data_IF_995412982021
#
_entry.id   IF_995412982021
#
_cell.length_a   1.000
_cell.length_b   1.000
_cell.length_c   1.000
_cell.angle_alpha   90.00
_cell.angle_beta   90.00
_cell.angle_gamma   90.00
#
_symmetry.space_group_name_H-M   'P 1'
#
loop_
_entity.id
_entity.type
_entity.pdbx_description
1 polymer ?
#
# COMPACT_ATOMS: atom_id res chain seq x y z
N UNK A 1 18.86 1.00 39.95
CA UNK A 1 17.86 1.15 39.47
C UNK A 1 16.29 1.16 39.85
N UNK A 2 15.66 -0.09 40.43
CA UNK A 2 14.19 -0.02 40.86
C UNK A 2 14.04 1.09 42.29
N UNK A 3 14.63 1.60 42.84
CA UNK A 3 14.55 2.08 43.73
C UNK A 3 14.16 3.73 43.68
N UNK A 4 15.18 3.79 42.04
CA UNK A 4 14.57 5.48 41.80
C UNK A 4 12.98 5.36 40.97
N UNK A 5 12.86 4.19 40.19
CA UNK A 5 11.62 4.08 39.58
C UNK A 5 10.89 4.80 40.39
N UNK A 6 10.53 4.09 41.70
CA UNK A 6 9.56 4.08 42.58
C UNK A 6 9.55 5.49 43.56
N UNK A 7 10.73 6.46 43.51
CA UNK A 7 10.60 7.71 43.42
C UNK A 7 9.94 8.66 42.83
N UNK A 8 10.45 8.82 41.46
CA UNK A 8 9.96 9.43 40.12
C UNK A 8 8.22 9.38 40.33
N UNK A 9 7.74 7.87 40.57
CA UNK A 9 6.44 7.70 40.73
C UNK A 9 5.78 8.23 41.36
N UNK A 10 6.31 8.52 42.75
CA UNK A 10 5.96 9.76 44.06
C UNK A 10 6.02 10.49 43.92
N UNK A 11 6.63 10.90 42.58
CA UNK A 11 7.44 12.69 42.39
C UNK A 11 6.46 13.11 41.49
N UNK A 12 4.87 12.23 41.15
CA UNK A 12 4.26 12.30 39.74
C UNK A 12 4.92 12.52 38.01
N UNK A 13 6.13 12.47 38.14
CA UNK A 13 6.88 12.15 36.74
C UNK A 13 6.47 10.39 35.99
N UNK A 14 5.54 10.83 35.47
CA UNK A 14 5.32 9.61 34.62
C UNK A 14 6.24 8.62 33.91
N UNK A 15 6.68 9.77 33.10
CA UNK A 15 8.06 9.30 31.80
C UNK A 15 8.97 8.92 32.28
N UNK A 16 9.93 9.48 33.37
CA UNK A 16 11.24 9.03 34.14
C UNK A 16 11.03 7.71 35.02
N UNK A 17 9.81 7.42 35.50
CA UNK A 17 9.32 6.19 36.26
C UNK A 17 9.40 5.18 35.59
N UNK A 18 8.49 5.26 34.59
CA UNK A 18 8.43 4.60 33.16
C UNK A 18 9.88 4.11 32.94
N UNK A 19 10.53 5.38 32.42
CA UNK A 19 11.73 4.83 31.63
C UNK A 19 12.90 3.92 32.66
N UNK A 20 12.86 4.44 34.10
CA UNK A 20 13.51 3.75 34.63
C UNK A 20 13.16 2.28 35.59
N UNK A 21 12.10 2.17 35.38
CA UNK A 21 11.43 0.47 35.10
C UNK A 21 11.33 0.01 34.05
N UNK A 22 11.48 0.08 33.31
CA UNK A 22 11.84 -0.38 32.01
C UNK A 22 13.45 -0.73 31.72
N UNK A 23 14.03 0.09 32.62
CA UNK A 23 16.08 -0.24 32.51
C UNK A 23 15.79 -1.30 33.71
N UNK A 24 14.71 -1.39 34.33
CA UNK A 24 15.28 -2.28 35.88
C UNK A 24 14.12 -3.83 35.21
N UNK A 25 14.00 -4.12 33.86
CA UNK A 25 13.07 -5.18 33.52
C UNK A 25 11.74 -5.29 34.00
N UNK A 26 11.43 -4.16 34.78
CA UNK A 26 9.39 -4.24 35.37
C UNK A 26 8.45 -3.73 34.32
N UNK A 27 8.93 -4.20 32.80
CA UNK A 27 7.95 -4.00 32.13
C UNK A 27 6.53 -4.27 32.06
N UNK A 28 5.86 -4.46 32.95
CA UNK A 28 4.67 -4.91 33.61
C UNK A 28 4.69 -3.40 33.55
N UNK A 29 5.32 -2.40 34.73
CA UNK A 29 4.99 -1.39 35.54
C UNK A 29 5.37 -0.44 34.71
N UNK A 30 6.45 -0.40 33.65
CA UNK A 30 6.88 0.53 33.22
C UNK A 30 5.82 0.97 32.08
N UNK A 31 5.29 -0.03 31.64
CA UNK A 31 4.35 0.05 29.92
C UNK A 31 3.15 1.17 30.29
N UNK A 32 2.56 0.99 31.64
CA UNK A 32 1.44 2.14 31.87
C UNK A 32 1.91 3.48 32.10
N UNK A 33 2.71 3.50 32.46
CA UNK A 33 3.04 4.43 33.17
C UNK A 33 3.57 5.43 31.55
N UNK A 34 4.16 4.82 30.83
CA UNK A 34 4.88 5.24 29.71
C UNK A 34 3.70 5.32 28.75
N UNK A 35 2.62 4.63 28.59
CA UNK A 35 1.65 5.05 27.76
C UNK A 35 0.67 6.33 28.65
N UNK A 36 0.73 6.59 29.36
CA UNK A 36 -0.20 7.99 30.32
C UNK A 36 0.35 8.90 30.00
N UNK A 37 1.62 8.61 29.41
CA UNK A 37 2.47 10.49 28.77
C UNK A 37 1.42 11.05 27.47
N UNK A 38 1.12 12.05 27.33
CA UNK A 38 -0.05 12.87 26.68
C UNK A 38 0.82 13.31 25.85
N UNK A 39 0.41 13.28 24.23
CA UNK A 39 0.33 13.63 22.87
C UNK A 39 1.25 15.11 23.11
N UNK A 40 0.62 15.97 23.98
CA UNK A 40 1.43 17.66 23.94
C UNK A 40 2.54 17.33 24.82
N UNK A 41 3.26 16.05 25.30
CA UNK A 41 4.43 16.34 26.34
C UNK A 41 5.50 16.38 25.43
N UNK A 42 6.56 16.87 26.27
CA UNK A 42 8.04 17.02 24.93
C UNK A 42 8.52 15.55 24.90
N UNK A 43 7.96 14.28 25.99
CA UNK A 43 8.48 13.42 26.17
C UNK A 43 7.46 12.19 25.52
N UNK A 44 6.43 12.58 24.49
CA UNK A 44 5.12 11.66 24.36
C UNK A 44 5.97 10.68 23.37
N UNK A 45 7.22 11.10 22.23
CA UNK A 45 7.57 10.41 20.93
C UNK A 45 8.72 9.34 21.95
N UNK A 46 9.37 9.90 23.10
CA UNK A 46 10.55 9.34 23.47
C UNK A 46 9.32 8.11 24.16
N UNK A 47 8.72 8.29 25.33
CA UNK A 47 8.09 7.40 25.87
C UNK A 47 6.74 6.61 25.15
N UNK A 48 6.73 6.55 24.06
CA UNK A 48 6.18 6.01 22.90
C UNK A 48 7.14 4.68 22.60
N UNK A 49 8.24 5.00 22.16
CA UNK A 49 9.31 4.59 21.42
C UNK A 49 9.31 3.08 22.99
N UNK A 50 9.77 3.73 24.28
CA UNK A 50 10.12 2.92 25.14
C UNK A 50 8.61 2.12 25.45
N UNK A 51 7.58 2.76 25.04
CA UNK A 51 6.33 1.63 24.91
C UNK A 51 6.11 0.37 24.09
N UNK A 52 6.80 0.92 22.90
CA UNK A 52 6.54 -0.35 22.07
C UNK A 52 7.78 -1.13 21.88
N UNK A 53 8.81 -0.73 22.38
CA UNK A 53 9.86 -1.69 22.90
C UNK A 53 9.17 -2.96 24.08
N UNK A 54 8.70 -2.29 24.91
CA UNK A 54 8.52 -2.86 26.11
C UNK A 54 7.37 -3.73 25.85
N UNK A 55 6.56 -3.30 25.08
CA UNK A 55 5.42 -4.07 24.99
C UNK A 55 5.69 -5.11 23.42
N UNK A 56 6.81 -4.87 22.55
CA UNK A 56 7.28 -5.88 22.08
C UNK A 56 7.83 -7.09 22.83
N UNK A 57 9.44 -6.63 23.74
CA UNK A 57 9.63 -7.87 24.16
C UNK A 57 8.56 -8.74 25.32
N UNK A 58 7.50 -7.77 25.77
CA UNK A 58 6.10 -8.87 25.81
C UNK A 58 5.59 -9.87 25.32
N UNK A 59 6.22 -9.56 23.89
CA UNK A 59 5.39 -10.75 23.26
C UNK A 59 3.40 -9.74 22.68
N UNK A 60 3.50 -8.75 22.72
CA UNK A 60 2.72 -7.96 22.73
C UNK A 60 2.89 -6.86 21.09
N UNK A 61 3.44 -7.52 20.51
CA UNK A 61 4.04 -6.30 19.19
C UNK A 61 2.73 -5.77 18.59
N UNK A 62 1.65 -6.42 18.92
CA UNK A 62 0.44 -5.54 17.66
C UNK A 62 -0.06 -4.24 18.30
N UNK A 63 -0.14 -4.34 19.80
CA UNK A 63 -0.39 -2.99 20.75
C UNK A 63 1.06 -1.99 20.39
N UNK A 64 2.04 -2.25 20.43
CA UNK A 64 3.44 -1.27 19.98
C UNK A 64 3.42 -1.07 18.62
N UNK A 65 2.63 -2.02 17.63
CA UNK A 65 2.84 -1.36 16.27
C UNK A 65 1.79 -0.03 15.91
N UNK A 66 0.13 -0.62 16.84
CA UNK A 66 -1.27 0.28 16.73
C UNK A 66 -0.71 1.51 17.73
N UNK A 67 0.32 1.97 18.54
CA UNK A 67 0.52 2.81 19.51
C UNK A 67 1.44 3.97 18.26
N UNK A 68 2.26 3.37 17.68
CA UNK A 68 3.63 3.68 17.09
C UNK A 68 3.10 4.60 15.85
N UNK A 69 1.82 3.32 14.99
CA UNK A 69 1.17 4.12 13.83
C UNK A 69 0.53 4.96 14.48
N UNK A 70 -0.15 5.60 15.32
CA UNK A 70 -0.70 6.50 16.23
C UNK A 70 0.24 8.00 16.08
N UNK A 71 1.35 7.45 16.79
CA UNK A 71 1.71 8.53 17.14
C UNK A 71 2.81 8.96 15.47
N UNK A 72 2.69 8.81 14.69
CA UNK A 72 3.51 8.35 13.44
C UNK A 72 2.35 9.50 12.35
N UNK A 73 0.98 9.19 12.43
CA UNK A 73 -0.28 9.71 12.33
C UNK A 73 -0.23 10.72 11.04
N UNK A 74 0.60 11.11 9.88
CA UNK A 74 0.41 12.47 9.14
C UNK A 74 1.80 12.94 9.54
N UNK A 75 3.01 12.59 10.49
CA UNK A 75 4.38 12.99 10.41
C UNK A 75 4.94 12.30 9.50
N UNK A 76 6.05 13.53 8.97
CA UNK A 76 7.18 13.06 8.06
C UNK A 76 8.43 12.72 8.95
N UNK A 77 9.07 11.69 8.49
CA UNK A 77 10.80 11.59 8.41
C UNK A 77 11.38 12.33 9.38
N UNK A 78 11.90 12.36 10.57
CA UNK A 78 12.93 13.15 10.81
C UNK A 78 13.73 12.90 12.02
N UNK A 79 14.51 13.77 12.66
CA UNK A 79 15.43 13.55 14.19
C UNK A 79 14.89 12.94 14.68
N UNK A 80 13.62 13.01 15.27
CA UNK A 80 12.35 12.78 16.33
C UNK A 80 12.14 11.87 15.80
N UNK A 81 11.61 11.79 14.87
CA UNK A 81 10.30 10.12 14.26
C UNK A 81 11.29 9.21 13.80
N UNK A 82 12.03 9.70 13.53
CA UNK A 82 13.41 8.48 13.00
C UNK A 82 13.43 7.30 14.17
N UNK A 83 13.71 7.16 15.08
CA UNK A 83 13.87 6.11 16.12
C UNK A 83 12.14 5.51 15.93
N UNK A 84 11.84 6.18 15.90
CA UNK A 84 9.91 5.41 16.03
C UNK A 84 9.52 4.48 14.83
N UNK A 85 9.87 5.50 13.45
CA UNK A 85 10.10 4.87 12.09
C UNK A 85 10.71 3.28 12.49
N UNK A 86 11.91 3.00 12.90
CA UNK A 86 13.20 2.25 13.18
C UNK A 86 12.94 1.33 13.68
N UNK A 87 11.78 1.66 14.68
CA UNK A 87 11.35 0.04 15.58
C UNK A 87 9.54 -0.31 15.42
N UNK A 88 9.24 0.62 14.26
CA UNK A 88 8.13 0.11 13.79
C UNK A 88 8.26 -1.21 12.31
N UNK A 89 9.40 -0.61 11.95
CA UNK A 89 10.37 -1.43 10.74
C UNK A 89 10.54 -3.06 11.56
N UNK A 90 11.36 -2.94 12.44
CA UNK A 90 11.66 -4.03 13.40
C UNK A 90 10.49 -4.99 14.01
N UNK A 91 9.93 -4.03 14.46
CA UNK A 91 8.02 -4.89 15.01
C UNK A 91 7.70 -5.69 13.35
N UNK A 92 7.16 -4.74 12.31
CA UNK A 92 7.14 -5.49 11.01
C UNK A 92 8.09 -6.45 11.01
N UNK A 93 9.10 -6.47 11.02
CA UNK A 93 10.12 -7.81 10.65
C UNK A 93 10.20 -8.57 11.34
N UNK A 94 10.13 -8.78 12.92
CA UNK A 94 9.92 -9.63 14.19
C UNK A 94 8.58 -10.44 13.56
N UNK A 95 7.20 -9.91 13.23
CA UNK A 95 6.01 -10.37 12.98
C UNK A 95 6.10 -11.24 11.71
N UNK A 96 7.23 -11.21 10.48
CA UNK A 96 6.99 -11.62 9.04
C UNK A 96 6.37 -10.82 8.35
N UNK A 97 6.14 -9.51 8.49
CA UNK A 97 5.84 -8.29 7.63
C UNK A 97 6.84 -7.68 6.79
N UNK A 98 7.57 -8.48 6.02
CA UNK A 98 8.69 -7.79 5.27
C UNK A 98 8.23 -6.53 4.63
N UNK A 99 7.39 -6.59 4.02
CA UNK A 99 6.80 -5.65 3.22
C UNK A 99 6.45 -4.48 3.75
N UNK A 100 6.14 -4.14 4.96
CA UNK A 100 5.99 -3.17 5.49
C UNK A 100 7.09 -2.40 6.15
N UNK A 101 7.66 -3.60 6.56
CA UNK A 101 9.07 -3.54 7.58
C UNK A 101 10.48 -2.70 6.53
N UNK A 102 10.32 -2.99 4.96
CA UNK A 102 10.86 -2.44 4.19
C UNK A 102 10.54 -1.26 3.56
N UNK A 103 9.06 -0.94 3.44
CA UNK A 103 8.83 0.07 2.99
C UNK A 103 8.76 1.49 3.71
N UNK A 104 8.93 0.64 5.37
CA UNK A 104 9.51 2.06 6.42
C UNK A 104 11.10 1.84 6.40
N UNK A 105 11.70 1.19 6.42
CA UNK A 105 13.17 1.81 6.18
C UNK A 105 13.30 2.26 5.09
N UNK A 106 12.89 2.15 4.16
CA UNK A 106 12.92 3.39 2.96
C UNK A 106 12.91 4.19 2.74
N UNK A 107 12.06 4.66 3.53
CA UNK A 107 11.60 5.88 3.93
C UNK A 107 12.21 6.23 4.94
N UNK A 108 12.98 5.69 5.85
CA UNK A 108 13.96 6.14 6.72
C UNK A 108 15.39 6.54 6.22
N UNK A 109 15.37 5.36 5.05
CA UNK A 109 16.86 5.71 4.09
C UNK A 109 16.61 6.59 2.99
N UNK A 110 16.02 7.19 2.55
CA UNK A 110 15.10 8.46 2.01
C UNK A 110 15.55 9.72 2.51
N UNK A 111 15.32 9.39 4.05
CA UNK A 111 15.63 11.10 4.41
C UNK A 111 17.29 11.10 5.35
N UNK A 112 17.83 9.90 5.61
CA UNK A 112 18.91 9.42 5.78
C UNK A 112 19.50 8.03 5.86
N UNK A 113 20.59 7.97 4.93
CA UNK A 113 20.88 6.57 4.80
C UNK A 113 22.22 6.30 5.48
N UNK A 114 22.53 6.81 6.35
CA UNK A 114 23.43 6.38 7.56
C UNK A 114 22.59 6.54 9.04
N UNK A 115 21.32 6.63 8.91
CA UNK A 115 20.78 6.59 10.28
C UNK A 115 20.76 4.97 11.04
N UNK A 116 21.40 5.19 12.06
CA UNK A 116 21.80 3.76 12.45
C UNK A 116 21.92 2.61 11.60
N UNK A 117 21.77 1.36 11.53
CA UNK A 117 21.74 -0.06 10.93
C UNK A 117 20.94 -0.12 10.12
N UNK A 118 19.74 1.49 9.63
CA UNK A 118 18.92 0.83 8.37
C UNK A 118 19.71 0.43 7.01
N UNK A 119 20.79 1.09 6.79
CA UNK A 119 21.58 0.01 5.31
C UNK A 119 21.63 -1.72 5.99
N UNK A 120 21.94 -1.74 6.73
CA UNK A 120 22.16 -3.20 7.19
C UNK A 120 20.80 -3.74 7.20
N UNK A 121 20.15 -3.60 7.40
CA UNK A 121 18.78 -4.19 7.93
C UNK A 121 17.89 -3.87 6.77
N UNK A 122 17.97 -3.27 5.40
CA UNK A 122 17.62 -3.47 4.46
C UNK A 122 18.41 -4.33 3.53
N UNK A 123 19.52 -4.17 3.78
CA UNK A 123 20.09 -5.90 3.06
C UNK A 123 20.12 -6.86 3.70
N UNK A 124 19.86 -6.64 4.82
CA UNK A 124 19.72 -8.33 5.35
C UNK A 124 17.94 -8.50 4.65
N UNK A 125 17.71 -7.86 4.54
CA UNK A 125 16.09 -8.06 3.46
C UNK A 125 16.40 -8.61 2.16
N UNK A 126 17.70 -8.16 1.97
CA UNK A 126 17.79 -8.72 0.47
C UNK A 126 18.28 -10.14 0.11
N UNK A 127 18.43 -10.83 0.95
CA UNK A 127 18.54 -12.22 0.37
C UNK A 127 17.58 -12.96 -0.49
N UNK A 128 17.28 -12.50 -1.35
CA UNK A 128 16.56 -12.97 -3.09
C UNK A 128 16.55 -11.76 -3.41
N UNK A 129 17.33 -12.01 -4.65
CA UNK A 129 17.22 -11.36 -5.60
C UNK A 129 15.71 -12.05 -6.88
N UNK A 130 14.74 -11.34 -6.53
CA UNK A 130 13.31 -11.19 -7.45
C UNK A 130 13.57 -9.92 -6.95
N UNK A 131 13.57 -8.74 -7.96
CA UNK A 131 13.08 -7.64 -7.41
C UNK A 131 11.59 -7.56 -7.87
N UNK A 132 11.09 -8.37 -7.84
CA UNK A 132 9.77 -8.14 -7.36
C UNK A 132 8.81 -7.40 -5.99
N UNK A 133 8.46 -6.89 -5.74
CA UNK A 133 7.77 -6.90 -4.22
C UNK A 133 6.96 -7.66 -3.64
N UNK A 134 7.19 -7.82 -2.61
CA UNK A 134 6.45 -9.17 -2.53
C UNK A 134 4.93 -9.42 -2.94
N UNK A 135 5.08 -11.05 -3.84
CA UNK A 135 3.64 -10.97 -4.08
C UNK A 135 3.22 -11.97 -2.89
N UNK A 136 2.34 -11.03 -2.18
CA UNK A 136 1.07 -11.34 -1.57
C UNK A 136 0.26 -12.29 -2.69
N UNK A 137 0.00 -13.11 -2.64
CA UNK A 137 -0.30 -14.15 -3.84
C UNK A 137 -1.76 -12.98 -4.08
N UNK A 138 -1.48 -12.65 -5.77
CA UNK A 138 -3.18 -12.01 -6.02
C UNK A 138 -4.60 -12.68 -5.23
N UNK A 139 -4.12 -13.78 -4.85
CA UNK A 139 -4.96 -14.32 -3.83
C UNK A 139 -5.47 -13.37 -2.45
N UNK A 140 -4.86 -12.93 -1.85
CA UNK A 140 -5.10 -12.14 -0.59
C UNK A 140 -5.60 -10.75 -1.24
N UNK A 141 -5.27 -9.73 -2.06
CA UNK A 141 -5.65 -8.23 -2.37
C UNK A 141 -7.47 -8.98 -3.43
N UNK A 142 -6.95 -9.97 -3.60
CA UNK A 142 -8.41 -10.30 -4.96
C UNK A 142 -9.09 -11.65 -5.15
N UNK A 143 -9.15 -12.14 -3.85
CA UNK A 143 -10.02 -13.73 -3.56
C UNK A 143 -11.35 -13.18 -3.49
N UNK A 144 -11.57 -12.50 -4.54
CA UNK A 144 -13.11 -12.42 -5.04
C UNK A 144 -14.02 -14.06 -4.53
N UNK A 145 -13.78 -14.52 -3.48
CA UNK A 145 -14.51 -15.47 -2.99
C UNK A 145 -14.76 -15.34 -1.59
N UNK A 146 -14.13 -13.91 -0.91
CA UNK A 146 -14.61 -13.34 -0.18
C UNK A 146 -14.84 -12.07 0.22
N UNK A 147 -16.04 -11.31 0.51
CA UNK A 147 -16.69 -10.38 0.54
C UNK A 147 -15.45 -8.81 0.72
N UNK A 148 -14.49 -9.13 1.19
CA UNK A 148 -13.49 -7.89 1.01
C UNK A 148 -12.78 -7.67 0.15
N UNK A 149 -12.48 -8.58 -0.89
CA UNK A 149 -11.97 -8.24 -1.96
C UNK A 149 -12.44 -7.91 -3.30
N UNK A 150 -14.15 -8.15 -3.17
CA UNK A 150 -14.92 -7.07 -3.98
C UNK A 150 -15.07 -6.02 -3.48
N UNK A 151 -15.42 -5.79 -1.72
CA UNK A 151 -15.32 -4.16 -1.62
C UNK A 151 -14.32 -3.68 -1.79
N UNK A 152 -13.52 -3.71 -2.12
CA UNK A 152 -12.54 -3.23 -2.65
C UNK A 152 -12.38 -3.00 -4.01
N UNK A 153 -12.86 -3.27 -4.81
CA UNK A 153 -13.08 -3.10 -6.45
C UNK A 153 -14.07 -1.93 -6.50
N UNK A 154 -14.60 -1.57 -5.47
CA UNK A 154 -15.54 -0.72 -5.30
C UNK A 154 -14.61 0.69 -5.44
N UNK A 155 -13.71 0.82 -4.80
CA UNK A 155 -12.64 1.82 -4.76
C UNK A 155 -12.24 2.30 -5.89
N UNK A 156 -12.49 1.32 -7.00
CA UNK A 156 -11.82 1.99 -8.30
C UNK A 156 -13.09 2.83 -8.82
N UNK A 157 -12.65 4.26 -9.79
CA UNK A 157 -13.29 4.70 -10.46
C UNK A 157 -14.21 3.86 -11.32
N UNK A 158 -13.78 2.89 -11.73
CA UNK A 158 -14.68 2.46 -13.26
C UNK A 158 -15.73 1.45 -12.40
N UNK A 159 -15.62 0.63 -11.24
CA UNK A 159 -16.22 0.40 -10.35
C UNK A 159 -17.58 0.48 -9.54
N UNK A 160 -17.05 1.83 -9.29
CA UNK A 160 -17.65 2.66 -7.82
C UNK A 160 -19.23 2.62 -8.01
N UNK A 161 -19.67 2.38 -9.15
CA UNK A 161 -21.61 3.04 -9.66
C UNK A 161 -21.91 1.03 -9.85
N UNK A 162 -21.03 0.14 -9.49
CA UNK A 162 -21.38 -1.30 -9.36
C UNK A 162 -21.90 -2.02 -8.10
N UNK A 163 -23.27 -2.45 -8.22
CA UNK A 163 -23.53 -3.68 -7.14
C UNK A 163 -22.55 -4.43 -6.30
N UNK A 164 -22.54 -5.28 -5.38
CA UNK A 164 -21.89 -6.62 -5.26
C UNK A 164 -22.00 -7.55 -6.10
N UNK A 165 -23.23 -7.62 -6.68
CA UNK A 165 -23.80 -8.56 -7.49
C UNK A 165 -23.18 -8.63 -8.92
N UNK A 166 -23.49 -7.16 -9.11
CA UNK A 166 -23.14 -7.17 -10.34
C UNK A 166 -21.12 -7.06 -11.02
N UNK A 167 -20.92 -6.41 -9.68
CA UNK A 167 -19.02 -6.82 -9.58
C UNK A 167 -18.84 -8.23 -9.52
N UNK A 168 -19.98 -9.50 -9.03
CA UNK A 168 -19.40 -10.65 -8.93
C UNK A 168 -19.28 -11.11 -10.05
N UNK A 169 -20.44 -11.05 -11.27
CA UNK A 169 -20.55 -11.01 -11.80
C UNK A 169 -19.43 -10.80 -13.42
N UNK A 170 -18.76 -9.58 -13.39
CA UNK A 170 -18.31 -9.33 -14.32
C UNK A 170 -16.65 -10.06 -13.60
N UNK A 171 -16.76 -9.94 -12.65
CA UNK A 171 -14.88 -10.58 -11.42
C UNK A 171 -15.04 -12.04 -12.16
N UNK A 172 -15.93 -13.03 -12.51
CA UNK A 172 -15.80 -14.34 -12.99
C UNK A 172 -15.42 -14.22 -14.41
N UNK A 173 -14.82 -13.33 -15.30
CA UNK A 173 -14.70 -13.09 -16.38
C UNK A 173 -13.02 -12.49 -16.04
N UNK A 174 -12.58 -11.91 -14.85
CA UNK A 174 -11.28 -11.02 -15.21
C UNK A 174 -10.20 -12.44 -14.67
N UNK A 175 -9.37 -12.65 -15.84
CA UNK A 175 -8.24 -12.80 -15.60
C UNK A 175 -7.40 -12.50 -14.77
N UNK A 176 -6.36 -13.00 -13.76
CA UNK A 176 -4.97 -12.23 -13.20
C UNK A 176 -3.75 -12.04 -13.90
N UNK A 177 -3.00 -10.97 -14.10
CA UNK A 177 -1.98 -11.01 -14.80
C UNK A 177 -0.92 -10.38 -14.13
N UNK A 178 0.09 -10.95 -13.91
CA UNK A 178 1.53 -10.24 -13.05
C UNK A 178 2.58 -9.85 -14.82
N UNK A 179 2.88 -9.02 -14.59
CA UNK A 179 3.78 -8.04 -15.62
C UNK A 179 4.99 -7.66 -14.92
N UNK A 180 6.47 -8.28 -15.29
CA UNK A 180 7.29 -7.36 -15.27
C UNK A 180 7.86 -6.29 -15.76
N UNK A 181 8.88 -5.10 -14.90
CA UNK A 181 9.07 -4.20 -15.55
C UNK A 181 9.53 -4.37 -17.17
N UNK A 182 9.82 -3.25 -17.80
CA UNK A 182 9.81 -2.78 -19.13
C UNK A 182 9.15 -3.73 -19.94
N UNK A 183 8.13 -5.11 -19.58
CA UNK A 183 7.21 -5.68 -20.37
C UNK A 183 6.24 -5.08 -21.41
N UNK A 184 6.31 -5.06 -22.43
CA UNK A 184 5.08 -4.56 -22.97
C UNK A 184 3.44 -5.29 -23.01
N UNK A 185 2.53 -4.62 -22.66
CA UNK A 185 1.44 -5.40 -22.34
C UNK A 185 0.18 -5.25 -23.71
N UNK A 186 0.40 -3.70 -23.67
CA UNK A 186 -0.27 -3.02 -25.12
C UNK A 186 0.85 -2.74 -25.91
N UNK A 187 0.95 -3.33 -27.42
CA UNK A 187 1.49 -2.88 -28.32
C UNK A 187 0.24 -1.70 -29.18
N UNK A 188 1.49 -0.51 -29.68
CA UNK A 188 0.20 0.17 -30.86
C UNK A 188 0.28 -0.15 -32.08
N UNK A 189 -1.28 -0.48 -32.50
CA UNK A 189 -1.10 -1.21 -33.53
C UNK A 189 -2.01 -2.88 -33.07
N UNK A 190 -1.79 -3.27 -32.17
CA UNK A 190 -2.25 -4.56 -31.70
C UNK A 190 -3.95 -4.49 -31.93
N UNK A 191 -3.92 -6.26 -32.44
CA UNK A 191 -5.16 -5.86 -32.39
C UNK A 191 -6.08 -6.82 -31.34
N UNK A 192 -5.08 -6.96 -30.52
CA UNK A 192 -5.75 -7.53 -28.97
C UNK A 192 -6.09 -6.88 -28.17
N UNK A 193 -7.83 -7.54 -28.13
CA UNK A 193 -8.54 -6.49 -27.41
C UNK A 193 -8.49 -6.72 -25.92
N UNK A 194 -7.86 -6.21 -25.05
CA UNK A 194 -8.46 -6.51 -23.65
C UNK A 194 -8.08 -5.34 -22.64
N UNK A 195 -9.13 -5.28 -22.39
CA UNK A 195 -9.53 -4.23 -21.03
C UNK A 195 -8.73 -4.57 -20.09
N UNK A 196 -7.78 -3.69 -19.25
CA UNK A 196 -6.43 -3.94 -17.67
C UNK A 196 -7.18 -3.08 -16.78
N UNK A 197 -7.19 -3.34 -15.20
CA UNK A 197 -7.71 -2.31 -14.32
C UNK A 197 -5.80 -2.83 -13.50
N UNK A 198 -5.51 -1.81 -13.42
CA UNK A 198 -3.94 -1.59 -12.46
C UNK A 198 -4.38 -1.90 -11.16
N UNK A 199 -3.63 -2.76 -10.17
CA UNK A 199 -4.11 -3.01 -9.05
C UNK A 199 -2.55 -2.56 -8.52
N UNK A 200 -1.59 -2.87 -9.02
CA UNK A 200 -0.51 -2.46 -8.37
C UNK A 200 0.65 -2.26 -9.50
N UNK A 201 1.42 -1.33 -9.18
CA UNK A 201 2.87 -0.74 -10.02
C UNK A 201 2.48 0.02 -11.07
N UNK A 202 3.13 0.91 -11.91
CA UNK A 202 2.97 1.91 -12.87
C UNK A 202 3.63 1.44 -13.96
N UNK A 203 2.87 2.39 -15.05
CA UNK A 203 3.00 2.16 -16.58
C UNK A 203 2.75 3.00 -16.92
N UNK A 204 3.70 3.07 -18.33
CA UNK A 204 3.74 4.24 -19.50
C UNK A 204 3.22 3.66 -20.64
N UNK A 205 2.64 5.00 -20.66
CA UNK A 205 1.75 5.32 -22.53
C UNK A 205 2.59 5.60 -22.82
N UNK A 206 3.04 5.06 -24.23
CA UNK A 206 3.37 5.90 -25.29
C UNK A 206 2.94 5.44 -26.53
N UNK A 207 3.01 6.89 -27.37
CA UNK A 207 2.49 6.66 -28.57
C UNK A 207 3.34 7.01 -29.72
N UNK A 208 3.70 6.63 -30.69
CA UNK A 208 4.84 7.06 -31.73
C UNK A 208 6.28 6.98 -31.12
N UNK A 209 6.28 6.55 -30.19
CA UNK A 209 7.75 6.07 -29.66
C UNK A 209 7.70 6.99 -27.85
N UNK A 210 6.67 8.14 -27.65
CA UNK A 210 6.94 9.26 -27.41
C UNK A 210 5.70 8.84 -25.69
N UNK A 211 6.37 9.31 -24.37
CA UNK A 211 5.50 9.14 -23.26
C UNK A 211 4.48 9.60 -23.31
N UNK A 212 2.79 9.96 -23.15
CA UNK A 212 2.44 10.79 -23.22
C UNK A 212 1.20 10.80 -21.95
N UNK A 213 1.44 9.60 -21.43
CA UNK A 213 0.81 9.52 -19.78
C UNK A 213 1.57 8.26 -18.78
N UNK A 214 1.35 8.59 -17.60
CA UNK A 214 2.24 7.59 -16.74
C UNK A 214 0.67 7.62 -15.73
N UNK A 215 0.14 6.07 -15.87
CA UNK A 215 -0.70 5.55 -14.81
C UNK A 215 -0.30 4.86 -13.90
N UNK A 216 -0.92 5.01 -12.70
CA UNK A 216 -0.77 4.25 -11.05
C UNK A 216 -1.99 3.63 -10.87
N UNK A 217 -1.82 2.99 -9.86
CA UNK A 217 -2.93 1.96 -9.02
C UNK A 217 -4.00 2.82 -9.16
N UNK A 218 -5.27 2.28 -9.54
CA UNK A 218 -6.53 2.78 -9.80
C UNK A 218 -6.86 3.06 -10.71
N UNK A 219 -6.59 3.00 -11.99
CA UNK A 219 -6.21 3.33 -13.46
C UNK A 219 -6.73 2.09 -14.25
N UNK A 220 -7.04 2.43 -15.01
CA UNK A 220 -7.45 1.36 -16.63
C UNK A 220 -7.00 1.72 -17.83
N UNK A 221 -6.95 0.96 -18.74
CA UNK A 221 -6.78 0.95 -19.94
C UNK A 221 -6.83 0.04 -20.87
N UNK A 222 -6.77 0.01 -21.86
CA UNK A 222 -6.97 -0.72 -23.00
C UNK A 222 -8.74 -0.37 -23.68
N UNK A 223 -9.63 0.43 -22.97
CA UNK A 223 -10.98 0.86 -23.02
C UNK A 223 -11.23 1.91 -24.50
N UNK A 224 -10.34 1.96 -25.12
CA UNK A 224 -10.30 2.77 -26.58
C UNK A 224 -10.71 1.81 -27.60
N UNK A 225 -9.74 0.39 -27.92
CA UNK A 225 -10.38 -0.57 -28.42
C UNK A 225 -11.64 -0.77 -28.29
N UNK A 226 -12.28 -0.85 -27.16
CA UNK A 226 -13.71 -1.26 -26.40
C UNK A 226 -14.85 -0.39 -27.21
N UNK A 227 -14.68 1.01 -27.18
CA UNK A 227 -15.19 1.67 -27.53
C UNK A 227 -15.36 2.19 -28.93
N UNK A 228 -14.71 1.92 -29.97
CA UNK A 228 -14.52 2.14 -31.04
C UNK A 228 -14.05 1.22 -32.25
N UNK A 229 -13.94 -0.26 -31.66
CA UNK A 229 -13.62 -1.26 -32.53
C UNK A 229 -12.00 -1.43 -33.64
N UNK A 230 -11.16 -0.10 -32.85
CA UNK A 230 -9.78 0.19 -33.44
C UNK A 230 -8.98 -0.49 -32.61
N UNK A 231 -7.75 -0.81 -33.76
CA UNK A 231 -6.55 -1.38 -32.95
C UNK A 231 -6.05 -0.39 -32.01
N UNK A 232 -5.30 -1.20 -30.89
CA UNK A 232 -4.55 -0.37 -30.05
C UNK A 232 -3.42 0.72 -30.58
N UNK A 233 -4.42 2.41 -29.40
CA UNK A 233 -3.71 3.67 -30.18
C UNK A 233 -2.76 3.96 -29.20
N UNK A 234 -2.17 3.47 -28.77
CA UNK A 234 -0.74 3.35 -27.80
C UNK A 234 -0.47 2.52 -27.41
N UNK A 235 1.21 2.48 -27.21
CA UNK A 235 1.92 1.25 -26.81
C UNK A 235 1.68 1.75 -24.97
N UNK A 236 1.38 0.50 -24.04
CA UNK A 236 1.51 0.33 -22.70
C UNK A 236 2.34 -0.12 -22.13
N UNK A 237 3.36 -0.07 -21.47
CA UNK A 237 4.54 -0.87 -20.62
C UNK A 237 4.87 -0.91 -19.44
N UNK A 238 5.24 -1.60 -18.94
CA UNK A 238 5.16 -1.75 -17.51
C UNK A 238 6.81 -0.79 -16.77
N UNK A 239 6.27 0.12 -16.11
CA UNK A 239 7.69 0.52 -15.44
C UNK A 239 8.13 0.17 -14.15
N UNK A 240 7.04 -0.80 -13.26
CA UNK A 240 7.35 -1.50 -12.07
C UNK A 240 6.86 -2.85 -12.06
N UNK A 241 7.05 -4.10 -11.50
CA UNK A 241 6.55 -5.29 -11.51
C UNK A 241 4.78 -4.45 -11.27
N UNK A 242 4.08 -5.03 -12.46
CA UNK A 242 2.56 -4.27 -12.42
C UNK A 242 1.87 -5.98 -11.86
N UNK A 243 0.77 -5.64 -10.72
CA UNK A 243 -0.43 -6.83 -11.03
C UNK A 243 -1.77 -6.14 -11.95
N UNK A 244 -2.72 -6.51 -12.25
CA UNK A 244 -3.35 -6.27 -12.73
C UNK A 244 -4.86 -7.44 -13.27
N UNK A 245 -5.81 -6.81 -13.54
CA UNK A 245 -7.13 -7.63 -13.33
C UNK A 245 -6.83 -7.30 -14.98
N UNK A 246 -7.16 -8.41 -15.88
CA UNK A 246 -7.62 -8.18 -17.59
C UNK A 246 -8.73 -9.05 -17.95
N UNK A 247 -9.97 -8.62 -18.65
CA UNK A 247 -11.15 -9.08 -19.19
C UNK A 247 -10.78 -9.28 -20.79
N UNK A 248 -10.91 -9.93 -21.67
CA UNK A 248 -11.18 -10.31 -22.67
C UNK A 248 -12.62 -9.11 -23.40
N UNK A 249 -12.00 -8.38 -24.34
CA UNK A 249 -13.19 -7.52 -24.77
C UNK A 249 -14.31 -8.36 -25.60
N UNK A 250 -14.46 -9.98 -25.45
CA UNK A 250 -15.70 -10.23 -26.21
C UNK A 250 -16.51 -10.76 -24.59
N UNK A 251 -15.56 -11.34 -23.76
CA UNK A 251 -15.89 -11.59 -22.39
C UNK A 251 -17.13 -10.40 -21.89
N UNK A 252 -16.54 -9.19 -21.75
CA UNK A 252 -16.54 -7.84 -21.60
C UNK A 252 -17.62 -7.56 -22.13
N UNK A 253 -18.41 -7.42 -23.32
CA UNK A 253 -19.35 -7.48 -24.20
C UNK A 253 -20.48 -8.56 -23.78
N UNK A 254 -19.99 -9.84 -23.39
CA UNK A 254 -21.01 -10.89 -23.07
C UNK A 254 -21.68 -10.50 -21.63
N UNK A 255 -20.78 -9.75 -20.96
CA UNK A 255 -21.36 -9.08 -19.54
C UNK A 255 -22.14 -8.20 -20.05
N UNK A 256 -21.62 -7.12 -20.72
CA UNK A 256 -22.43 -5.80 -20.78
C UNK A 256 -23.70 -6.17 -21.61
N UNK A 257 -23.98 -7.01 -22.56
CA UNK A 257 -24.91 -7.70 -23.04
C UNK A 257 -25.69 -7.72 -22.17
N UNK A 258 -25.32 -8.78 -21.60
CA UNK A 258 -26.69 -9.89 -20.37
C UNK A 258 -27.24 -8.41 -19.76
N UNK A 259 -26.44 -7.26 -19.23
CA UNK A 259 -26.90 -6.54 -18.41
C UNK A 259 -26.92 -5.38 -18.87
N UNK A 260 -27.83 -4.46 -19.11
CA UNK A 260 -27.94 -3.24 -19.62
C UNK A 260 -27.89 -2.40 -18.67
N UNK A 261 -28.24 -2.26 -17.15
CA UNK A 261 -27.97 -1.34 -16.16
C UNK A 261 -26.36 -1.47 -15.87
N UNK A 262 -25.75 -2.41 -16.17
CA UNK A 262 -24.34 -2.54 -15.99
C UNK A 262 -23.68 -1.61 -16.87
N UNK A 263 -24.08 -1.80 -18.56
CA UNK A 263 -23.48 -1.27 -19.56
C UNK A 263 -23.40 0.30 -19.39
N UNK A 264 -24.42 0.68 -18.87
CA UNK A 264 -24.97 2.12 -18.84
C UNK A 264 -24.02 2.40 -17.71
N UNK A 265 -23.49 1.94 -16.58
CA UNK A 265 -22.87 2.44 -16.03
C UNK A 265 -20.88 2.62 -16.36
N UNK A 266 -20.68 1.30 -16.82
CA UNK A 266 -19.37 1.41 -17.76
C UNK A 266 -19.12 2.72 -18.41
N UNK A 267 -20.46 2.44 -19.49
CA UNK A 267 -20.07 3.30 -20.91
C UNK A 267 -20.07 4.86 -20.08
N UNK A 268 -20.83 5.00 -18.97
CA UNK A 268 -20.68 6.75 -18.36
C UNK A 268 -19.66 7.00 -17.32
N UNK A 269 -19.03 6.10 -17.55
CA UNK A 269 -17.40 5.72 -16.63
C UNK A 269 -16.02 6.24 -17.65
N UNK A 270 -16.20 4.88 -18.71
CA UNK A 270 -15.68 5.87 -19.84
C UNK A 270 -15.44 6.47 -20.28
N UNK A 271 -16.63 6.95 -20.54
CA UNK A 271 -16.80 8.39 -21.52
C UNK A 271 -16.53 9.31 -20.59
N UNK A 272 -16.93 9.83 -19.10
CA UNK A 272 -16.34 10.51 -17.76
C UNK A 272 -14.37 10.66 -17.76
N UNK A 273 -14.03 9.09 -18.01
CA UNK A 273 -12.27 9.03 -18.22
C UNK A 273 -11.89 9.48 -19.39
N UNK A 274 -12.22 9.53 -20.37
CA UNK A 274 -11.95 10.01 -21.77
C UNK A 274 -11.77 11.06 -21.78
N UNK A 275 -13.11 12.00 -21.48
CA UNK A 275 -13.46 13.30 -21.19
C UNK A 275 -11.94 14.08 -20.15
N UNK A 276 -11.67 13.70 -19.33
CA UNK A 276 -10.80 14.07 -18.28
C UNK A 276 -9.22 13.94 -18.46
N UNK A 277 -9.22 12.77 -19.61
CA UNK A 277 -7.95 12.34 -20.54
C UNK A 277 -7.59 13.83 -21.31
N UNK A 278 -8.35 13.76 -21.84
CA UNK A 278 -8.25 15.11 -23.15
C UNK A 278 -8.64 16.12 -22.84
N UNK A 279 -9.27 16.50 -21.37
CA UNK A 279 -8.61 17.84 -21.06
C UNK A 279 -7.46 18.30 -20.67
N UNK A 280 -7.21 16.86 -19.77
CA UNK A 280 -5.36 17.01 -19.39
C UNK A 280 -4.58 16.87 -20.24
N UNK A 281 -4.93 16.33 -21.68
CA UNK A 281 -3.81 16.44 -22.63
C UNK A 281 -3.42 17.82 -23.62
N UNK A 282 -5.00 18.50 -23.38
CA UNK A 282 -4.56 19.95 -23.93
C UNK A 282 -4.18 20.74 -22.44
N UNK A 283 -3.83 20.64 -21.36
CA UNK A 283 -3.69 21.71 -20.77
C UNK A 283 -2.16 21.79 -20.60
#
# INVERSE_FOLDING_TARGET
MAKAGTAFEKAGDGFQAGRCLLQAGRTDRAIPLLQSVLPESEHYLEATLLAAEGLHQAQLSALGVRRLELALEQREVNAETAPLFRQLALIHRDLGDLTTARSVLERLAAWNMGFEDTTELLSRLTVGMDDTPPVEPLDDFMDARTRTGLERLKDHALLADCSLSELRRIYDHFERKLVEPGTPIISEGDAGRFLFILVRGRVSVRRAGEEIAQLTPGSWFGEMSLVDDQPASATVVALDTCGMLSISLDDFRHVLDADAELARKFYKQFSRELSQRLRRAQA
#
